data_IF_890208946249
#
_entry.id   IF_890208946249
#
_cell.length_a   1.000
_cell.length_b   1.000
_cell.length_c   1.000
_cell.angle_alpha   90.00
_cell.angle_beta   90.00
_cell.angle_gamma   90.00
#
_symmetry.space_group_name_H-M   'P 1'
#
loop_
_entity.id
_entity.type
_entity.pdbx_description
1 polymer ?
#
# COMPACT_ATOMS: atom_id res chain seq x y z
N UNK A 1 -4.20 -1.75 -17.28
CA UNK A 1 -3.34 -1.28 -16.11
C UNK A 1 -2.84 -2.02 -15.05
N UNK A 2 -1.26 -2.27 -14.53
CA UNK A 2 -0.88 -3.05 -13.84
C UNK A 2 -0.18 -2.63 -12.42
N UNK A 3 -0.68 -2.34 -10.90
CA UNK A 3 0.35 -1.98 -10.42
C UNK A 3 1.07 -3.08 -9.41
N UNK A 4 2.57 -2.72 -9.00
CA UNK A 4 3.53 -3.79 -7.99
C UNK A 4 4.12 -2.68 -7.38
N UNK A 5 4.33 -3.13 -6.18
CA UNK A 5 4.57 -2.45 -4.93
C UNK A 5 5.67 -3.98 -4.26
N UNK A 6 6.91 -3.48 -4.07
CA UNK A 6 7.68 -4.32 -2.75
C UNK A 6 8.19 -3.18 -1.88
N UNK A 7 7.66 -3.44 -0.18
CA UNK A 7 8.12 -2.30 0.49
C UNK A 7 9.25 -3.83 1.07
N UNK A 8 10.28 -2.79 1.54
CA UNK A 8 11.72 -3.40 2.63
C UNK A 8 11.06 -3.08 4.06
N UNK A 9 10.57 -3.51 4.75
CA UNK A 9 10.18 -3.03 6.17
C UNK A 9 10.30 -4.38 7.10
N UNK A 10 10.85 -4.49 7.87
CA UNK A 10 11.26 -4.87 9.25
C UNK A 10 10.42 -4.48 10.64
N UNK A 11 9.86 -5.27 11.26
CA UNK A 11 8.51 -5.17 12.18
C UNK A 11 9.63 -5.32 13.61
N UNK A 12 10.84 -5.39 13.84
CA UNK A 12 11.30 -5.44 15.04
C UNK A 12 10.73 -4.74 16.35
N UNK A 13 10.22 -3.37 15.70
CA UNK A 13 9.74 -2.57 16.61
C UNK A 13 8.85 -2.47 17.37
N UNK A 14 7.85 -3.44 17.27
CA UNK A 14 6.79 -3.80 17.86
C UNK A 14 6.71 -5.01 18.47
N UNK A 15 7.65 -5.90 18.90
CA UNK A 15 7.99 -6.96 19.83
C UNK A 15 7.77 -6.15 20.93
N UNK A 16 7.40 -6.51 21.89
CA UNK A 16 6.56 -6.22 23.34
C UNK A 16 5.76 -5.31 23.67
N UNK A 17 5.17 -4.58 22.74
CA UNK A 17 4.35 -3.80 22.37
C UNK A 17 2.86 -4.18 22.03
N UNK A 18 1.96 -2.87 22.56
CA UNK A 18 0.62 -3.33 22.39
C UNK A 18 0.13 -3.51 20.43
N UNK A 19 1.00 -3.38 19.68
CA UNK A 19 1.33 -3.60 18.01
C UNK A 19 1.08 -4.96 17.67
N UNK A 20 1.68 -5.65 18.44
CA UNK A 20 1.84 -7.52 18.22
C UNK A 20 0.26 -7.85 18.07
N UNK A 21 -0.74 -7.37 19.03
CA UNK A 21 -1.96 -7.64 19.16
C UNK A 21 -2.73 -7.50 18.24
N UNK A 22 -2.55 -6.34 17.46
CA UNK A 22 -3.35 -6.23 16.38
C UNK A 22 -3.43 -7.62 14.69
N UNK A 23 -4.94 -7.86 15.27
CA UNK A 23 -4.88 -9.10 13.94
C UNK A 23 -4.23 -8.58 12.50
N UNK A 24 -3.55 -9.27 11.74
CA UNK A 24 -3.12 -9.30 10.45
C UNK A 24 -2.23 -7.79 9.88
N UNK A 25 -1.35 -7.40 11.12
CA UNK A 25 -0.71 -5.98 11.37
C UNK A 25 0.01 -6.01 10.06
N UNK A 26 0.61 -6.66 9.38
CA UNK A 26 1.02 -6.37 8.16
C UNK A 26 0.37 -6.00 7.37
N UNK A 27 -0.86 -6.42 7.35
CA UNK A 27 -1.95 -6.18 6.22
C UNK A 27 -3.09 -4.65 6.45
N UNK A 28 -3.18 -5.04 8.07
CA UNK A 28 -4.33 -4.03 8.08
C UNK A 28 -3.54 -2.52 8.59
N UNK A 29 -2.55 -2.80 9.44
CA UNK A 29 -1.86 -1.01 10.01
C UNK A 29 -0.99 -1.03 9.11
N UNK A 30 -0.23 -2.17 8.58
CA UNK A 30 1.07 -1.36 7.59
C UNK A 30 0.47 -1.31 5.67
N UNK A 31 0.29 -2.44 5.57
CA UNK A 31 -0.15 -2.47 4.19
C UNK A 31 -1.19 -1.68 3.56
N UNK A 32 -2.30 -0.69 4.49
CA UNK A 32 -3.03 -0.11 3.62
C UNK A 32 -2.91 1.54 3.27
N UNK A 33 -1.24 1.61 3.69
CA UNK A 33 -0.84 3.04 2.90
C UNK A 33 -0.82 2.40 1.52
N UNK A 34 0.07 1.14 0.98
CA UNK A 34 0.03 0.79 0.02
C UNK A 34 -1.06 0.33 -0.74
N UNK A 35 -2.52 0.04 -0.38
CA UNK A 35 -3.57 -0.14 -0.92
C UNK A 35 -4.48 1.07 -1.12
N UNK A 36 -3.84 1.85 0.14
CA UNK A 36 -4.54 3.50 -0.72
C UNK A 36 -4.26 3.88 -1.55
N UNK A 37 -2.82 3.94 -2.14
CA UNK A 37 -2.16 4.94 -2.97
C UNK A 37 -2.38 4.25 -4.05
N UNK A 38 -2.56 2.71 -4.06
CA UNK A 38 -2.95 2.03 -5.17
C UNK A 38 -4.18 2.18 -5.74
N UNK A 39 -5.21 2.04 -4.69
CA UNK A 39 -6.66 2.77 -5.30
C UNK A 39 -6.75 4.04 -6.03
N UNK A 40 -6.12 4.74 -5.19
CA UNK A 40 -5.70 6.27 -5.33
C UNK A 40 -5.62 5.81 -7.30
N UNK A 41 -4.26 5.43 -7.77
CA UNK A 41 -3.76 5.47 -9.04
C UNK A 41 -4.74 4.49 -9.55
N UNK A 42 -5.36 3.63 -9.30
CA UNK A 42 -6.51 2.74 -10.19
C UNK A 42 -7.81 3.70 -10.58
N UNK A 43 -8.55 4.79 -9.36
CA UNK A 43 -9.06 5.50 -9.27
C UNK A 43 -10.49 4.95 -9.17
N UNK A 44 -11.21 5.36 -9.85
CA UNK A 44 -12.62 4.34 -9.46
C UNK A 44 -12.96 3.32 -10.27
N UNK A 45 -12.37 2.56 -10.87
CA UNK A 45 -12.08 0.82 -11.20
C UNK A 45 -12.89 0.40 -10.27
N UNK A 46 -13.83 -0.50 -10.46
CA UNK A 46 -14.38 -1.45 -9.76
C UNK A 46 -13.66 -2.78 -9.11
N UNK A 47 -12.92 -2.89 -8.29
CA UNK A 47 -12.85 -4.11 -7.86
C UNK A 47 -13.62 -5.00 -7.97
N UNK A 48 -13.16 -6.50 -8.27
CA UNK A 48 -13.80 -7.33 -8.27
C UNK A 48 -13.39 -8.34 -7.04
N UNK A 49 -12.29 -8.87 -7.14
CA UNK A 49 -11.92 -9.78 -5.79
C UNK A 49 -10.32 -9.21 -5.48
N UNK A 50 -10.11 -9.34 -4.03
CA UNK A 50 -9.24 -9.36 -3.02
C UNK A 50 -8.79 -10.48 -2.64
N UNK A 51 -7.35 -11.20 -2.67
CA UNK A 51 -6.48 -12.14 -2.18
C UNK A 51 -5.51 -11.63 -1.31
N UNK A 52 -5.36 -11.94 0.07
CA UNK A 52 -4.39 -12.49 0.96
C UNK A 52 -4.01 -13.33 1.82
N UNK A 53 -2.27 -13.31 1.60
CA UNK A 53 -1.80 -13.94 2.99
C UNK A 53 -1.30 -13.32 3.57
N UNK A 54 -1.18 -13.21 5.18
CA UNK A 54 0.29 -12.90 6.09
C UNK A 54 1.01 -14.27 6.20
N UNK A 55 2.47 -13.91 6.39
CA UNK A 55 2.83 -15.33 6.98
C UNK A 55 4.27 -15.24 7.97
N UNK A 56 4.92 -15.89 8.62
CA UNK A 56 5.70 -15.90 9.66
C UNK A 56 7.24 -15.94 8.35
N UNK A 57 7.95 -14.81 8.71
CA UNK A 57 9.44 -14.93 7.82
C UNK A 57 10.49 -15.77 8.33
N UNK A 58 10.95 -16.49 7.64
CA UNK A 58 12.49 -17.25 7.98
C UNK A 58 13.09 -16.48 9.17
N UNK A 59 13.28 -15.35 9.12
CA UNK A 59 14.18 -14.62 10.13
C UNK A 59 13.47 -13.42 10.86
N UNK A 60 12.17 -13.83 11.57
CA UNK A 60 11.31 -13.21 12.31
C UNK A 60 11.82 -13.86 13.74
N UNK A 61 12.01 -12.75 14.78
CA UNK A 61 11.84 -13.40 16.00
C UNK A 61 11.18 -13.94 16.76
N UNK A 62 11.97 -15.07 17.26
CA UNK A 62 10.85 -16.02 17.73
C UNK A 62 10.16 -15.82 19.06
N UNK A 63 10.14 -14.32 19.15
CA UNK A 63 8.99 -14.03 20.42
C UNK A 63 8.04 -13.08 19.91
N UNK A 64 8.35 -12.87 18.61
CA UNK A 64 6.78 -12.18 18.00
C UNK A 64 5.86 -12.69 17.95
N UNK A 65 4.80 -12.41 17.91
CA UNK A 65 3.60 -12.99 18.12
C UNK A 65 2.67 -12.69 16.53
N UNK A 66 2.81 -11.88 16.08
CA UNK A 66 2.25 -11.68 14.53
C UNK A 66 2.80 -12.18 13.52
N UNK A 67 2.31 -12.44 12.46
CA UNK A 67 3.11 -12.58 10.93
C UNK A 67 3.41 -11.21 10.36
N UNK A 68 4.69 -11.09 10.19
CA UNK A 68 5.49 -9.78 9.31
C UNK A 68 5.33 -10.08 7.98
N UNK A 69 5.33 -10.71 7.15
CA UNK A 69 5.24 -11.00 5.99
C UNK A 69 4.14 -11.15 5.31
N UNK A 70 3.84 -10.52 4.52
CA UNK A 70 2.44 -10.55 3.60
C UNK A 70 2.56 -10.37 1.98
N UNK A 71 1.11 -11.00 1.44
CA UNK A 71 1.06 -10.52 0.09
C UNK A 71 -0.43 -10.00 -0.38
N UNK A 72 -0.82 -9.32 -1.10
CA UNK A 72 -1.84 -9.14 -1.66
C UNK A 72 -1.95 -8.42 -2.94
N UNK A 73 -3.10 -9.38 -3.67
CA UNK A 73 -3.58 -9.13 -4.82
C UNK A 73 -5.11 -8.45 -4.74
N UNK A 74 -4.91 -7.44 -5.53
CA UNK A 74 -6.50 -6.48 -6.08
C UNK A 74 -6.57 -6.99 -7.55
N UNK A 75 -8.24 -7.38 -8.27
CA UNK A 75 -7.87 -7.79 -9.44
C UNK A 75 -9.63 -6.36 -9.58
N UNK A 76 -9.92 -5.86 -10.72
CA UNK A 76 -10.75 -5.09 -11.17
C UNK A 76 -11.14 -5.49 -12.26
N UNK A 77 -12.89 -5.64 -12.67
CA UNK A 77 -13.57 -6.26 -13.46
C UNK A 77 -13.02 -5.85 -15.08
N UNK A 78 -12.46 -4.51 -14.99
CA UNK A 78 -11.62 -4.46 -16.45
C UNK A 78 -9.87 -5.20 -16.75
N UNK A 79 -9.51 -6.20 -15.41
CA UNK A 79 -8.27 -7.07 -16.11
C UNK A 79 -7.20 -6.08 -15.42
N UNK A 80 -7.67 -4.60 -14.86
CA UNK A 80 -6.32 -3.88 -14.21
C UNK A 80 -6.02 -5.07 -12.91
N UNK A 81 -4.94 -4.87 -12.41
CA UNK A 81 -4.46 -5.33 -11.21
C UNK A 81 -3.62 -4.69 -10.42
N UNK A 82 -3.64 -5.08 -9.28
CA UNK A 82 -2.36 -4.95 -8.50
C UNK A 82 -1.93 -6.15 -7.24
N UNK A 83 -0.53 -6.04 -7.49
CA UNK A 83 0.29 -7.14 -6.42
C UNK A 83 0.85 -6.19 -4.70
N UNK A 84 0.76 -6.04 -4.03
CA UNK A 84 1.56 -5.53 -2.87
C UNK A 84 2.17 -6.70 -2.14
N UNK A 85 3.33 -6.89 -2.45
CA UNK A 85 4.49 -7.83 -0.97
C UNK A 85 5.25 -6.70 -0.07
N UNK A 86 4.84 -7.41 1.16
CA UNK A 86 5.92 -7.25 2.54
C UNK A 86 6.62 -8.24 2.58
N UNK A 87 7.69 -7.84 2.48
CA UNK A 87 9.11 -8.88 2.90
C UNK A 87 9.00 -8.94 4.28
N UNK A 88 8.34 -8.27 5.43
CA UNK A 88 8.51 -8.53 6.27
C UNK A 88 9.46 -8.50 7.65
N UNK A 89 10.35 -8.78 7.29
CA UNK A 89 12.13 -8.71 7.97
C UNK A 89 13.15 -9.04 6.73
N UNK A 90 13.06 -7.48 5.95
CA UNK A 90 13.98 -7.16 4.95
C UNK A 90 15.80 -7.26 5.98
N UNK A 91 16.19 -7.67 4.63
CA UNK A 91 17.87 -7.98 4.93
C UNK A 91 18.56 -7.28 3.95
N UNK A 92 18.76 -6.11 4.02
CA UNK A 92 19.10 -5.30 2.35
C UNK A 92 20.44 -4.11 2.75
N UNK A 93 21.29 -3.79 1.92
CA UNK A 93 21.84 -3.11 2.03
C UNK A 93 21.78 -1.50 1.50
N UNK A 94 20.56 -2.01 0.55
CA UNK A 94 19.81 -1.10 -0.06
C UNK A 94 18.56 -0.87 0.12
N UNK A 95 17.57 -0.79 1.25
CA UNK A 95 16.38 -1.04 1.52
C UNK A 95 15.51 0.49 1.16
N UNK A 96 14.26 -0.16 0.15
CA UNK A 96 13.45 0.68 -0.15
C UNK A 96 11.96 -0.01 -0.40
N UNK A 97 11.04 1.27 -0.75
CA UNK A 97 9.78 0.94 -1.13
C UNK A 97 9.36 1.07 -2.55
N UNK A 98 10.31 0.19 -3.32
CA UNK A 98 9.92 0.27 -5.07
C UNK A 98 8.35 -0.34 -5.49
N UNK A 99 7.91 0.41 -6.53
CA UNK A 99 6.84 0.42 -7.18
C UNK A 99 6.52 0.41 -8.85
N UNK A 100 5.93 -0.22 -9.02
CA UNK A 100 5.58 -0.11 -10.56
C UNK A 100 4.43 0.26 -11.20
N UNK A 101 3.61 1.08 -12.20
CA UNK A 101 2.78 1.18 -12.97
C UNK A 101 2.70 1.58 -14.20
N UNK A 102 2.38 -0.16 -14.73
CA UNK A 102 1.98 -0.39 -16.31
C UNK A 102 1.08 -0.43 -16.58
N UNK A 103 1.10 1.22 -17.79
CA UNK A 103 0.27 1.37 -18.72
C UNK A 103 -0.05 0.63 -19.72
N UNK A 104 -1.12 0.94 -20.75
CA UNK A 104 -0.91 1.09 -22.23
C UNK A 104 0.26 1.59 -23.14
N UNK A 105 0.94 2.78 -22.47
CA UNK A 105 1.49 3.58 -23.30
C UNK A 105 3.06 4.29 -22.62
N UNK A 106 2.95 2.83 -21.82
CA UNK A 106 4.45 3.35 -20.43
C UNK A 106 4.45 3.54 -18.95
N UNK A 107 5.43 2.90 -18.52
CA UNK A 107 5.41 2.39 -17.20
C UNK A 107 6.19 3.84 -16.49
N UNK A 108 5.73 3.97 -15.43
CA UNK A 108 5.85 4.83 -14.23
C UNK A 108 6.79 3.63 -13.08
N UNK A 109 8.14 4.12 -12.43
CA UNK A 109 8.61 3.27 -11.71
C UNK A 109 9.39 4.35 -10.48
N UNK A 110 9.09 4.01 -9.14
CA UNK A 110 9.78 4.68 -8.02
C UNK A 110 10.11 3.67 -7.11
N UNK A 111 10.59 4.56 -6.32
CA UNK A 111 10.41 4.10 -5.04
C UNK A 111 10.52 5.28 -3.86
N UNK A 112 10.10 4.99 -2.08
CA UNK A 112 9.90 6.00 -1.28
C UNK A 112 10.25 5.30 -0.05
N UNK A 113 10.83 6.35 0.52
CA UNK A 113 10.84 6.04 2.11
C UNK A 113 12.67 5.54 1.95
N UNK A 114 13.47 5.67 3.07
CA UNK A 114 14.68 4.93 3.48
C UNK A 114 15.56 5.50 2.50
N UNK A 115 15.30 7.04 1.62
CA UNK A 115 16.10 7.49 1.20
C UNK A 115 16.57 7.39 -0.11
N UNK A 116 15.96 6.39 -0.91
CA UNK A 116 15.10 5.25 -2.20
C UNK A 116 14.57 6.53 -2.99
N UNK A 117 13.68 7.32 -2.64
CA UNK A 117 12.75 8.32 -3.18
C UNK A 117 13.37 8.82 -4.76
N UNK A 118 12.71 8.29 -5.84
CA UNK A 118 12.50 8.72 -7.44
C UNK A 118 11.03 8.30 -7.53
N UNK A 119 11.13 8.91 -8.78
CA UNK A 119 10.32 8.58 -9.73
C UNK A 119 10.54 8.98 -11.56
N UNK A 120 9.95 8.10 -12.54
CA UNK A 120 11.21 7.78 -13.57
C UNK A 120 9.82 7.12 -14.58
N UNK A 121 9.31 8.28 -15.39
CA UNK A 121 8.68 7.67 -16.49
C UNK A 121 9.36 7.05 -17.70
N UNK A 122 9.01 5.78 -18.48
CA UNK A 122 9.45 4.94 -19.36
C UNK A 122 8.22 5.23 -20.15
N UNK A 123 8.49 5.89 -21.86
CA UNK A 123 7.30 6.33 -22.58
C UNK A 123 8.01 6.78 -23.98
N UNK A 124 7.68 5.82 -24.91
CA UNK A 124 8.19 5.95 -26.25
C UNK A 124 9.63 5.97 -26.82
N UNK A 125 9.80 4.72 -25.53
CA UNK A 125 11.73 4.22 -25.58
C UNK A 125 12.59 5.56 -24.88
N UNK A 126 11.84 6.51 -24.45
CA UNK A 126 12.49 7.66 -23.54
C UNK A 126 12.09 7.12 -22.26
N UNK A 127 13.36 7.31 -21.17
CA UNK A 127 13.42 7.40 -19.84
C UNK A 127 13.73 8.37 -19.09
N UNK A 128 12.65 8.93 -18.54
CA UNK A 128 13.07 10.63 -17.94
C UNK A 128 13.04 10.22 -16.28
N UNK A 129 13.77 10.75 -15.80
CA UNK A 129 14.37 10.33 -14.23
C UNK A 129 13.56 11.70 -13.51
N UNK A 130 12.76 12.19 -12.62
CA UNK A 130 12.50 13.21 -11.96
C UNK A 130 13.37 13.13 -10.42
N UNK A 131 13.80 14.62 -10.49
CA UNK A 131 13.85 14.87 -8.42
C UNK A 131 12.85 15.55 -8.28
N UNK A 132 12.75 14.05 -7.24
CA UNK A 132 11.64 14.88 -5.53
C UNK A 132 12.48 15.76 -4.88
N UNK A 133 11.40 16.76 -4.57
CA UNK A 133 11.73 17.98 -2.88
C UNK A 133 10.54 17.64 -2.15
N UNK A 134 11.47 17.59 -0.83
CA UNK A 134 10.49 17.07 0.46
C UNK A 134 10.99 15.69 0.72
N UNK A 135 10.58 14.85 1.54
CA UNK A 135 10.33 13.45 2.08
C UNK A 135 8.88 13.46 2.65
N UNK A 136 9.06 12.28 3.46
CA UNK A 136 7.80 11.69 3.82
C UNK A 136 7.53 12.16 5.21
N UNK A 137 8.19 12.98 6.03
CA UNK A 137 8.39 13.09 7.33
C UNK A 137 9.10 14.39 7.30
N UNK A 138 9.07 15.52 7.30
CA UNK A 138 7.67 16.26 7.65
C UNK A 138 7.45 16.39 6.65
N UNK A 139 6.89 16.32 5.60
CA UNK A 139 6.06 17.14 4.20
C UNK A 139 5.09 16.41 3.81
N UNK A 140 4.93 14.77 4.07
CA UNK A 140 4.11 14.10 3.84
C UNK A 140 2.63 14.31 4.90
N UNK A 141 3.09 14.93 5.95
CA UNK A 141 2.24 15.08 7.34
C UNK A 141 1.78 16.69 7.10
N UNK A 142 2.49 17.75 6.42
CA UNK A 142 2.03 19.15 5.91
C UNK A 142 1.55 19.35 4.90
N UNK A 143 1.82 18.30 3.94
CA UNK A 143 0.63 18.04 2.65
C UNK A 143 -0.86 17.93 2.77
N UNK A 144 -0.78 16.38 3.49
CA UNK A 144 -2.05 15.92 4.05
C UNK A 144 -2.80 17.18 5.07
N UNK A 145 -2.12 17.99 6.28
CA UNK A 145 -2.80 19.05 6.90
C UNK A 145 -3.17 20.25 5.71
N UNK A 146 -2.34 20.59 4.80
CA UNK A 146 -2.54 21.73 3.90
C UNK A 146 -3.61 21.38 3.00
N UNK A 147 -3.54 20.13 2.97
CA UNK A 147 -5.22 19.69 1.86
C UNK A 147 -6.15 20.16 2.66
N UNK A 148 -6.45 19.77 3.73
CA UNK A 148 -7.51 19.60 4.85
C UNK A 148 -7.34 21.63 5.01
N UNK A 149 -6.74 22.11 5.12
CA UNK A 149 -6.82 23.39 5.65
C UNK A 149 -7.52 24.74 4.28
N UNK A 150 -6.95 24.01 3.20
CA UNK A 150 -7.11 24.40 1.79
C UNK A 150 -8.56 24.41 1.08
N UNK A 151 -9.01 23.33 1.64
CA UNK A 151 -10.48 22.31 1.42
C UNK A 151 -11.47 23.14 2.16
N UNK A 152 -11.23 23.46 3.38
CA UNK A 152 -12.03 24.80 4.25
C UNK A 152 -12.32 26.36 3.84
N UNK A 153 -10.75 26.26 3.02
CA UNK A 153 -11.02 28.24 2.57
C UNK A 153 -11.47 28.04 1.21
N UNK A 154 -11.73 26.98 0.32
CA UNK A 154 -11.84 26.65 -0.92
C UNK A 154 -13.76 26.19 -0.45
N UNK A 155 -14.10 26.05 0.39
CA UNK A 155 -15.19 25.45 0.59
C UNK A 155 -15.73 24.26 -0.15
N UNK A 156 -14.81 23.41 -0.30
CA UNK A 156 -14.26 21.79 -1.00
C UNK A 156 -14.62 21.05 -0.16
N UNK A 157 -14.89 19.74 -0.57
CA UNK A 157 -14.37 18.60 0.24
C UNK A 157 -12.86 18.37 -0.04
N UNK A 158 -12.36 17.57 0.82
CA UNK A 158 -11.07 17.67 0.55
C UNK A 158 -10.59 16.19 -0.27
N UNK A 159 -9.22 16.11 -0.93
CA UNK A 159 -9.33 14.88 -1.17
C UNK A 159 -9.05 13.79 -0.63
N UNK A 160 -8.25 13.71 0.74
CA UNK A 160 -8.35 13.17 1.63
C UNK A 160 -9.90 12.86 2.68
N UNK A 161 -10.63 12.71 2.11
CA UNK A 161 -11.76 12.87 2.96
C UNK A 161 -12.45 11.36 3.75
N UNK A 162 -13.04 11.60 4.89
CA UNK A 162 -13.28 10.45 5.73
C UNK A 162 -14.49 9.41 4.31
N UNK A 163 -14.67 9.72 3.73
CA UNK A 163 -16.22 9.08 2.87
C UNK A 163 -14.85 8.52 1.20
N UNK A 164 -13.96 9.35 0.92
CA UNK A 164 -12.52 8.55 0.35
C UNK A 164 -12.00 7.64 0.42
N UNK A 165 -11.70 7.29 1.87
CA UNK A 165 -11.18 6.27 2.41
C UNK A 165 -12.25 5.39 2.96
N UNK A 166 -13.35 4.89 2.61
CA UNK A 166 -13.89 3.99 2.83
C UNK A 166 -13.66 2.64 1.77
N UNK A 167 -13.26 3.38 0.52
CA UNK A 167 -12.86 2.05 -0.32
C UNK A 167 -11.35 1.37 0.50
N UNK A 168 -10.91 2.24 1.09
CA UNK A 168 -9.46 1.98 1.17
C UNK A 168 -9.73 0.34 2.42
N UNK A 169 -10.58 1.26 3.71
CA UNK A 169 -10.96 0.60 4.87
C UNK A 169 -11.59 -0.55 4.31
N UNK A 170 -12.47 -1.05 3.14
CA UNK A 170 -12.84 -1.84 2.44
C UNK A 170 -12.27 -2.60 2.32
N UNK A 171 -11.16 -2.47 0.98
CA UNK A 171 -10.28 -3.73 0.60
C UNK A 171 -9.22 -4.15 1.85
N UNK A 172 -8.84 -3.63 2.57
CA UNK A 172 -7.97 -3.77 3.77
C UNK A 172 -8.88 -4.61 4.32
N UNK A 173 -10.21 -4.61 4.88
CA UNK A 173 -10.97 -5.67 5.40
C UNK A 173 -11.25 -7.11 4.46
N UNK A 174 -11.36 -6.46 3.69
CA UNK A 174 -11.76 -7.67 2.44
C UNK A 174 -10.07 -8.42 2.23
N UNK A 175 -8.74 -7.74 2.21
CA UNK A 175 -7.53 -8.47 3.04
C UNK A 175 -7.41 -9.59 3.98
N UNK A 176 -7.76 -8.74 5.07
CA UNK A 176 -7.85 -9.62 6.52
C UNK A 176 -8.64 -10.97 6.13
N UNK A 177 -9.75 -10.33 5.87
CA UNK A 177 -10.87 -11.50 5.73
C UNK A 177 -10.57 -12.77 4.71
N UNK A 178 -9.48 -12.18 3.56
CA UNK A 178 -9.00 -13.04 2.72
C UNK A 178 -8.15 -13.88 3.29
N UNK A 179 -6.76 -13.39 4.37
CA UNK A 179 -5.88 -14.17 5.28
C UNK A 179 -6.21 -15.13 5.95
N UNK A 180 -7.45 -14.90 6.84
CA UNK A 180 -8.46 -15.63 7.84
C UNK A 180 -9.14 -16.77 6.99
N UNK A 181 -8.91 -16.67 5.32
CA UNK A 181 -9.42 -17.77 4.76
C UNK A 181 -8.48 -18.41 3.94
N UNK A 182 -7.51 -18.14 4.38
CA UNK A 182 -5.99 -19.18 3.41
C UNK A 182 -5.75 -18.42 2.20
N UNK A 183 -6.22 -17.17 1.84
CA UNK A 183 -6.03 -16.81 0.42
C UNK A 183 -7.16 -16.94 -0.14
N UNK A 184 -7.90 -17.34 -0.26
CA UNK A 184 -9.43 -17.08 -0.85
C UNK A 184 -10.05 -15.83 -1.64
N UNK A 185 -10.15 -15.77 -2.75
CA UNK A 185 -10.52 -14.71 -3.30
C UNK A 185 -11.94 -13.85 -2.54
N UNK A 186 -12.11 -12.52 -1.78
CA UNK A 186 -12.65 -12.16 -1.33
C UNK A 186 -13.54 -10.85 -2.03
N UNK A 187 -14.74 -10.45 -2.48
CA UNK A 187 -15.02 -9.88 -3.08
C UNK A 187 -15.61 -8.93 -2.04
N UNK A 188 -15.37 -7.24 -2.58
CA UNK A 188 -15.83 -5.72 -1.67
C UNK A 188 -17.06 -6.39 -0.70
N UNK A 189 -18.24 -6.74 -1.54
CA UNK A 189 -19.28 -6.65 -1.37
C UNK A 189 -19.85 -7.63 0.00
N UNK A 190 -18.76 -8.54 0.29
CA UNK A 190 -18.74 -9.51 1.11
C UNK A 190 -18.19 -8.51 3.16
N UNK A 191 -17.87 -7.27 2.77
CA UNK A 191 -17.37 -6.63 3.67
C UNK A 191 -18.56 -5.48 3.94
N UNK A 192 -19.48 -5.95 5.46
CA UNK A 192 -20.16 -4.55 5.77
C UNK A 192 -19.62 -3.27 5.72
N UNK A 193 -20.98 -2.96 5.42
CA UNK A 193 -20.60 -1.10 5.74
C UNK A 193 -20.72 -0.56 6.72
#
# INVERSE_FOLDING_TARGET
MAVTHLYDHDFDWIVGTPFEEIPHFAIYDFSIHWIDITRCWLGQKTVATVRAVDYRTPNQPAASKGRWGAWIAIDYTDGSNAVIRCVGSAVTQRPGNPFWIHGSEGTIRGSVRKGSDFVELERDGVCSRYQLAGGWFPDGFGGTMGELLSAVAEDREPSNSGRHNLLSLQLTLAACKSADENGRAVTPGEIPC
#
